data_IF_876802083102
#
_entry.id   IF_876802083102
#
_cell.length_a   1.000
_cell.length_b   1.000
_cell.length_c   1.000
_cell.angle_alpha   90.00
_cell.angle_beta   90.00
_cell.angle_gamma   90.00
#
_symmetry.space_group_name_H-M   'P 1'
#
loop_
_entity.id
_entity.type
_entity.pdbx_description
1 polymer ?
#
# COMPACT_ATOMS: atom_id res chain seq x y z
N UNK A 1 7.16 -7.90 -4.40
CA UNK A 1 7.59 -7.92 -2.78
C UNK A 1 6.39 -8.28 -1.71
N UNK A 2 5.84 -9.22 -1.15
CA UNK A 2 4.55 -8.75 -0.51
C UNK A 2 4.50 -7.84 0.00
N UNK A 3 2.54 -7.37 0.05
CA UNK A 3 2.68 -6.12 1.29
C UNK A 3 2.53 -5.94 2.75
N UNK A 4 2.18 -7.21 3.07
CA UNK A 4 2.19 -7.36 4.55
C UNK A 4 3.39 -6.33 5.23
N UNK A 5 4.77 -6.59 4.68
CA UNK A 5 5.99 -5.65 5.58
C UNK A 5 5.92 -4.37 5.78
N UNK A 6 4.93 -3.69 4.30
CA UNK A 6 4.72 -2.71 4.25
C UNK A 6 3.60 -1.19 5.90
N UNK A 7 2.72 -2.44 5.64
CA UNK A 7 2.00 -2.08 7.32
C UNK A 7 3.06 -2.07 8.93
N UNK A 8 4.47 -2.45 8.86
CA UNK A 8 5.47 -2.43 9.58
C UNK A 8 6.19 -1.13 9.31
N UNK A 9 5.98 -0.60 8.07
CA UNK A 9 7.29 0.20 7.44
C UNK A 9 6.57 1.65 7.48
N UNK A 10 5.01 1.92 7.18
CA UNK A 10 4.43 3.53 6.83
C UNK A 10 4.23 3.57 8.04
N UNK A 11 3.76 5.04 8.23
CA UNK A 11 4.39 5.62 9.89
C UNK A 11 2.89 5.48 10.37
N UNK A 12 2.68 5.53 11.53
CA UNK A 12 1.13 5.60 12.09
C UNK A 12 0.42 6.20 11.94
N UNK A 13 0.63 7.40 11.48
CA UNK A 13 -0.47 8.32 11.13
C UNK A 13 -1.12 8.09 9.88
N UNK A 14 -0.31 7.14 8.58
CA UNK A 14 -0.72 6.76 7.33
C UNK A 14 -1.18 5.68 7.48
N UNK A 15 -0.60 4.57 8.34
CA UNK A 15 -1.51 3.81 9.12
C UNK A 15 -3.28 3.67 9.38
N UNK A 16 -3.47 4.69 10.09
CA UNK A 16 -4.49 5.14 10.95
C UNK A 16 -5.51 5.87 9.66
N UNK A 17 -4.79 6.43 8.58
CA UNK A 17 -5.48 7.14 7.83
C UNK A 17 -5.89 6.35 6.30
N UNK A 18 -4.96 5.18 6.35
CA UNK A 18 -5.31 4.47 5.58
C UNK A 18 -6.80 3.61 5.77
N UNK A 19 -6.85 3.26 7.20
CA UNK A 19 -7.83 2.25 7.85
C UNK A 19 -8.80 3.69 7.96
N UNK A 20 -8.83 4.20 8.61
CA UNK A 20 -10.08 4.88 8.23
C UNK A 20 -11.01 5.87 6.84
N UNK A 21 -9.98 5.46 6.13
CA UNK A 21 -10.68 5.72 4.54
C UNK A 21 -10.91 3.94 4.39
N UNK A 22 -10.34 2.86 4.38
CA UNK A 22 -11.40 1.49 4.30
C UNK A 22 -12.80 1.85 5.23
N UNK A 23 -12.52 2.47 6.50
CA UNK A 23 -13.94 2.38 7.74
C UNK A 23 -15.03 3.22 6.90
N UNK A 24 -14.48 4.19 6.20
CA UNK A 24 -15.77 5.24 5.63
C UNK A 24 -16.14 4.82 4.36
N UNK A 25 -15.32 4.79 3.18
CA UNK A 25 -15.92 3.94 2.03
C UNK A 25 -15.81 2.92 1.88
N UNK A 26 -15.40 1.67 1.92
CA UNK A 26 -15.66 0.12 2.38
C UNK A 26 -15.74 -0.34 3.52
N UNK A 27 -16.93 -0.31 3.88
CA UNK A 27 -17.55 -0.60 5.02
C UNK A 27 -17.20 -2.24 5.44
N UNK A 28 -17.99 -3.28 4.08
CA UNK A 28 -17.38 -4.67 4.61
C UNK A 28 -16.17 -4.65 4.41
N UNK A 29 -15.04 -4.57 3.54
CA UNK A 29 -13.76 -4.66 4.31
C UNK A 29 -13.07 -4.19 5.60
N UNK A 30 -13.59 -3.27 5.65
CA UNK A 30 -13.20 -2.50 7.34
C UNK A 30 -13.77 -3.63 7.96
N UNK A 31 -15.08 -4.44 8.10
CA UNK A 31 -15.48 -5.20 9.48
C UNK A 31 -15.45 -6.55 8.59
N UNK A 32 -14.38 -7.21 7.95
CA UNK A 32 -14.21 -8.38 7.52
C UNK A 32 -12.65 -7.69 8.33
N UNK A 33 -11.95 -7.01 8.34
CA UNK A 33 -11.18 -6.91 9.24
C UNK A 33 -11.05 -6.35 10.76
N UNK A 34 -12.19 -6.32 11.29
CA UNK A 34 -11.88 -6.09 12.42
C UNK A 34 -12.59 -7.74 13.02
N UNK A 35 -13.13 -8.17 12.63
CA UNK A 35 -13.82 -9.94 12.35
C UNK A 35 -12.36 -10.64 12.46
N UNK A 36 -11.58 -10.61 11.63
CA UNK A 36 -9.90 -11.15 11.72
C UNK A 36 -9.30 -10.78 13.16
N UNK A 37 -9.00 -9.36 12.98
CA UNK A 37 -8.09 -8.86 14.31
C UNK A 37 -8.75 -9.08 15.65
N UNK A 38 -10.27 -8.61 15.47
CA UNK A 38 -10.36 -9.17 17.13
C UNK A 38 -10.42 -10.38 17.68
N UNK A 39 -10.43 -11.91 17.17
CA UNK A 39 -9.85 -13.08 18.38
C UNK A 39 -8.21 -12.69 18.26
N UNK A 40 -7.86 -11.94 17.49
CA UNK A 40 -6.24 -12.46 17.77
C UNK A 40 -5.80 -11.49 18.70
N UNK A 41 -7.00 -10.48 19.22
CA UNK A 41 -5.95 -9.66 20.62
C UNK A 41 -7.35 -9.66 21.08
N UNK A 42 -7.78 -11.05 21.38
CA UNK A 42 -9.14 -11.48 22.88
C UNK A 42 -9.85 -10.94 22.72
N UNK A 43 -10.21 -10.14 22.23
CA UNK A 43 -11.51 -8.62 22.19
C UNK A 43 -12.77 -9.65 21.24
N UNK A 44 -14.01 -8.73 21.40
CA UNK A 44 -14.84 -9.00 20.60
C UNK A 44 -15.25 -8.33 19.47
N UNK A 45 -15.78 -8.36 18.60
CA UNK A 45 -15.29 -7.54 17.52
C UNK A 45 -16.27 -6.10 17.60
N UNK A 46 -17.53 -5.70 18.49
CA UNK A 46 -18.07 -4.86 19.27
C UNK A 46 -17.24 -4.05 19.89
N UNK A 47 -16.03 -4.97 20.78
CA UNK A 47 -15.15 -4.24 21.97
C UNK A 47 -13.89 -3.69 21.13
N UNK A 48 -13.55 -3.93 19.95
CA UNK A 48 -12.36 -3.53 19.40
C UNK A 48 -12.73 -2.02 18.46
N UNK A 49 -15.14 -1.97 18.10
CA UNK A 49 -15.15 -0.90 17.44
C UNK A 49 -15.31 0.23 18.61
N UNK A 50 -15.47 -0.20 19.96
CA UNK A 50 -15.40 0.83 20.75
C UNK A 50 -13.87 1.68 21.62
N UNK A 51 -12.50 0.88 20.83
CA UNK A 51 -11.34 1.12 21.05
C UNK A 51 -11.61 2.31 20.41
N UNK A 52 -10.46 3.28 20.67
CA UNK A 52 -9.86 4.91 20.32
C UNK A 52 -9.56 4.64 18.98
N UNK A 53 -9.61 5.48 18.13
CA UNK A 53 -9.48 4.87 16.51
C UNK A 53 -7.73 4.59 16.70
N UNK A 54 -6.68 5.27 17.01
CA UNK A 54 -5.25 5.41 17.31
C UNK A 54 -5.12 3.67 17.44
N UNK A 55 -5.31 3.39 18.62
CA UNK A 55 -5.56 2.49 19.78
C UNK A 55 -5.53 0.86 18.72
N UNK A 56 -7.02 1.02 17.89
CA UNK A 56 -7.56 0.28 17.58
C UNK A 56 -6.60 0.17 16.45
N UNK A 57 -6.37 0.90 15.69
CA UNK A 57 -5.68 0.80 14.16
C UNK A 57 -4.40 0.16 14.40
N UNK A 58 -3.50 0.81 15.77
CA UNK A 58 -2.50 0.11 16.31
C UNK A 58 -2.21 -1.30 15.81
N UNK A 59 -3.30 -1.73 16.70
CA UNK A 59 -3.60 -3.07 16.77
C UNK A 59 -3.73 -3.44 15.48
N UNK A 60 -4.62 -3.31 14.42
CA UNK A 60 -4.16 -3.74 12.92
C UNK A 60 -3.65 -3.87 12.48
N UNK A 61 -2.88 -2.58 12.60
CA UNK A 61 -1.16 -2.60 11.49
C UNK A 61 -0.46 -3.50 12.18
N UNK A 62 -0.78 -4.12 13.46
CA UNK A 62 0.90 -4.79 13.81
C UNK A 62 0.31 -6.69 13.11
N UNK A 63 -1.07 -6.49 12.97
CA UNK A 63 -1.48 -8.27 12.76
C UNK A 63 -1.69 -7.84 10.79
N UNK A 64 -2.21 -6.93 10.11
CA UNK A 64 -1.85 -6.80 8.96
C UNK A 64 -0.67 -7.02 8.32
N UNK A 65 1.16 -6.89 9.53
CA UNK A 65 2.14 -6.83 9.28
C UNK A 65 2.65 -8.27 9.39
N UNK A 66 1.46 -9.63 9.30
CA UNK A 66 1.91 -11.09 9.13
C UNK A 66 1.54 -11.28 7.96
N UNK A 67 2.29 -12.10 7.42
CA UNK A 67 2.39 -13.25 6.38
C UNK A 67 0.52 -13.74 6.30
N UNK A 68 0.56 -14.22 7.21
CA UNK A 68 -0.82 -14.85 7.19
C UNK A 68 -2.30 -14.09 6.49
N UNK A 69 -1.58 -12.72 6.75
CA UNK A 69 -2.74 -11.71 6.51
C UNK A 69 -2.80 -10.71 4.85
N UNK A 70 -1.40 -11.41 4.39
CA UNK A 70 -0.81 -11.00 2.97
C UNK A 70 -2.23 -10.78 2.04
N UNK A 71 -3.32 -11.17 1.86
CA UNK A 71 -4.71 -11.11 1.47
C UNK A 71 -5.35 -9.86 1.62
N UNK A 72 -5.57 -10.08 2.89
CA UNK A 72 -6.45 -8.26 3.58
C UNK A 72 -5.66 -7.25 3.44
N UNK A 73 -4.40 -7.65 3.92
CA UNK A 73 -3.12 -6.36 4.09
C UNK A 73 -3.15 -5.76 2.19
N UNK A 74 -3.11 -6.55 0.96
CA UNK A 74 -3.28 -6.26 0.18
C UNK A 74 -4.54 -5.90 -0.08
N UNK A 75 -5.53 -6.23 -0.14
CA UNK A 75 -7.08 -5.79 -0.57
C UNK A 75 -7.30 -4.34 0.16
N UNK A 76 -6.72 -4.37 1.46
CA UNK A 76 -7.02 -2.87 2.16
C UNK A 76 -6.11 -1.93 1.49
N UNK A 77 -4.84 -1.85 1.05
CA UNK A 77 -3.78 -1.25 0.50
C UNK A 77 -4.36 -0.81 -1.18
N UNK A 78 -4.47 -1.87 -1.70
CA UNK A 78 -5.06 -1.64 -3.31
C UNK A 78 -6.38 -0.66 -3.31
N UNK A 79 -7.01 -1.41 -2.57
CA UNK A 79 -8.43 -0.65 -2.53
C UNK A 79 -8.00 1.13 -1.87
N UNK A 80 -7.30 1.59 -1.22
CA UNK A 80 -6.65 2.50 -0.41
C UNK A 80 -6.09 3.62 -2.08
N UNK A 81 -5.31 2.98 -2.60
CA UNK A 81 -4.20 3.38 -3.62
C UNK A 81 -5.69 3.61 -4.98
N UNK A 82 -6.46 2.97 -5.50
CA UNK A 82 -7.38 2.77 -6.36
C UNK A 82 -8.33 4.26 -5.79
N UNK A 83 -8.71 4.55 -4.24
CA UNK A 83 -9.51 5.24 -4.15
C UNK A 83 -9.19 6.72 -4.02
N UNK A 84 -7.28 6.85 -3.78
CA UNK A 84 -7.03 7.73 -3.49
C UNK A 84 -6.12 8.85 -4.33
N UNK A 85 -5.29 7.40 -4.98
CA UNK A 85 -3.66 7.74 -5.71
C UNK A 85 -4.41 7.89 -7.26
N UNK A 86 -5.15 7.74 -8.03
CA UNK A 86 -5.50 7.38 -9.61
C UNK A 86 -4.41 8.29 -10.03
N UNK A 87 -4.83 10.04 -10.26
CA UNK A 87 -3.37 10.17 -11.41
C UNK A 87 -2.22 9.77 -10.37
N UNK A 88 -1.83 9.51 -9.56
CA UNK A 88 -0.07 8.61 -9.66
C UNK A 88 -0.46 6.48 -10.33
N UNK A 89 -1.25 6.32 -10.45
CA UNK A 89 -1.85 5.02 -11.27
C UNK A 89 -1.88 5.64 -12.41
N UNK A 90 -2.55 6.44 -12.75
CA UNK A 90 -2.28 6.81 -14.64
C UNK A 90 -1.18 7.28 -14.85
N UNK A 91 -0.91 7.65 -14.33
CA UNK A 91 1.07 8.39 -14.46
C UNK A 91 1.86 7.43 -14.61
N UNK A 92 2.15 6.74 -14.08
CA UNK A 92 2.41 5.26 -13.83
C UNK A 92 2.44 4.67 -15.30
N UNK A 93 1.07 4.26 -15.48
CA UNK A 93 0.44 3.59 -16.65
C UNK A 93 0.95 3.99 -18.17
N UNK A 94 0.90 5.40 -18.30
CA UNK A 94 0.87 6.47 -19.01
C UNK A 94 2.53 6.18 -19.37
N UNK A 95 3.34 6.22 -18.65
CA UNK A 95 4.48 6.66 -18.56
C UNK A 95 5.17 5.18 -19.24
N UNK A 96 4.34 3.97 -19.36
CA UNK A 96 5.02 2.55 -19.61
C UNK A 96 4.22 2.36 -21.04
N UNK A 97 3.30 3.73 -21.45
CA UNK A 97 2.48 3.05 -22.98
C UNK A 97 1.02 2.41 -22.20
N UNK A 98 0.79 1.69 -21.10
CA UNK A 98 0.18 0.78 -21.18
C UNK A 98 -1.41 0.91 -21.13
N UNK A 99 -1.99 0.95 -21.81
CA UNK A 99 -3.82 1.38 -22.01
C UNK A 99 -4.40 0.97 -20.67
N UNK A 100 -5.17 2.24 -19.88
CA UNK A 100 -6.01 1.74 -18.42
C UNK A 100 -7.04 2.67 -18.40
N UNK A 101 -7.88 2.37 -18.16
CA UNK A 101 -9.16 2.79 -17.30
C UNK A 101 -8.90 4.09 -16.87
N UNK A 102 -10.26 5.16 -16.61
CA UNK A 102 -9.92 6.27 -15.84
C UNK A 102 -9.87 6.75 -14.49
N UNK A 103 -9.39 5.32 -13.83
CA UNK A 103 -9.17 4.74 -12.43
C UNK A 103 -7.76 4.47 -12.02
N UNK A 104 -7.48 3.88 -13.35
CA UNK A 104 -5.76 3.58 -13.79
C UNK A 104 -5.70 1.92 -12.97
N UNK A 105 -6.64 1.34 -13.82
CA UNK A 105 -6.77 0.06 -14.10
C UNK A 105 -6.33 -0.76 -15.53
N UNK A 106 -5.29 -1.30 -15.61
CA UNK A 106 -5.09 -1.95 -16.79
C UNK A 106 -5.89 -3.46 -17.29
N UNK A 107 -6.38 -3.54 -18.50
CA UNK A 107 -6.61 -4.96 -18.70
C UNK A 107 -5.73 -5.66 -19.25
N UNK A 108 -4.23 -5.12 -19.47
CA UNK A 108 -3.27 -6.05 -20.07
C UNK A 108 -1.82 -5.05 -19.75
N UNK A 109 -1.19 -5.86 -19.49
CA UNK A 109 0.15 -5.07 -19.03
C UNK A 109 1.77 -5.70 -19.77
N UNK A 110 1.06 -6.42 -21.26
CA UNK A 110 1.89 -6.33 -22.43
C UNK A 110 1.90 -5.51 -22.98
N UNK A 111 3.52 -5.11 -23.81
CA UNK A 111 4.55 -5.73 -23.19
C UNK A 111 5.51 -5.22 -22.19
N UNK A 112 6.19 -5.92 -21.28
CA UNK A 112 6.66 -5.99 -19.95
C UNK A 112 7.60 -5.10 -20.41
N UNK A 113 7.84 -3.75 -20.05
CA UNK A 113 8.51 -2.60 -19.90
C UNK A 113 10.57 -3.34 -19.90
N UNK A 114 11.17 -2.67 -20.51
CA UNK A 114 12.53 -2.78 -20.06
C UNK A 114 13.24 -2.22 -18.87
N UNK A 115 14.21 -2.78 -18.21
CA UNK A 115 14.23 -1.65 -17.10
C UNK A 115 14.59 -0.34 -17.11
N UNK A 116 14.89 0.15 -18.21
CA UNK A 116 14.82 1.23 -18.22
C UNK A 116 14.07 2.63 -18.66
N UNK A 117 12.98 1.43 -18.82
CA UNK A 117 11.61 2.72 -19.12
C UNK A 117 11.24 2.26 -17.86
N UNK A 118 11.61 1.56 -16.74
CA UNK A 118 10.96 1.16 -15.75
C UNK A 118 11.28 2.18 -15.08
N UNK A 119 12.40 2.87 -14.78
CA UNK A 119 13.66 3.42 -14.23
C UNK A 119 13.43 5.26 -14.30
N UNK A 120 12.68 5.13 -16.01
CA UNK A 120 12.83 6.60 -16.54
C UNK A 120 11.03 6.60 -15.81
N UNK A 121 10.31 5.79 -15.54
CA UNK A 121 8.82 6.14 -15.18
C UNK A 121 9.01 6.18 -14.02
N UNK A 122 9.49 5.48 -12.81
CA UNK A 122 9.99 5.82 -11.15
C UNK A 122 10.52 7.07 -11.43
N UNK A 123 11.53 7.66 -11.98
CA UNK A 123 11.93 8.59 -11.60
C UNK A 123 11.12 10.11 -11.92
N UNK A 124 9.74 9.66 -13.18
CA UNK A 124 8.65 10.66 -12.95
C UNK A 124 8.22 10.58 -11.99
N UNK A 125 7.34 9.58 -11.83
CA UNK A 125 6.51 9.49 -10.42
C UNK A 125 7.10 10.17 -9.71
N UNK A 126 8.47 9.76 -9.02
CA UNK A 126 8.88 10.26 -7.84
C UNK A 126 9.47 12.28 -7.77
N UNK A 127 9.27 12.71 -9.12
CA UNK A 127 8.80 14.20 -9.29
C UNK A 127 7.80 14.68 -8.94
N UNK A 128 6.41 13.83 -8.99
CA UNK A 128 5.19 14.55 -8.86
C UNK A 128 4.45 14.12 -7.69
N UNK A 129 4.58 12.95 -7.02
CA UNK A 129 4.30 12.53 -5.97
C UNK A 129 5.53 12.04 -4.97
N UNK A 130 3.94 11.59 -3.64
CA UNK A 130 4.76 11.48 -1.90
C UNK A 130 5.78 10.09 -2.47
N UNK A 131 7.27 9.94 -2.40
CA UNK A 131 8.26 8.56 -2.25
C UNK A 131 7.16 7.35 -1.55
N UNK A 132 6.70 7.58 -0.23
CA UNK A 132 6.25 6.58 -0.02
C UNK A 132 4.72 5.90 -0.21
N UNK A 133 4.20 6.91 -0.67
CA UNK A 133 2.77 6.46 -1.94
C UNK A 133 3.77 5.98 -2.81
N UNK A 134 4.30 6.39 -3.46
CA UNK A 134 5.10 5.42 -4.66
C UNK A 134 4.92 4.31 -4.62
N UNK A 135 6.42 4.30 -3.23
CA UNK A 135 6.62 2.69 -2.92
C UNK A 135 5.51 1.67 -2.85
N UNK A 136 4.44 2.28 -2.01
CA UNK A 136 3.09 1.25 -1.33
C UNK A 136 2.95 1.18 -2.69
N UNK A 137 2.52 1.65 -4.00
CA UNK A 137 1.74 1.98 -4.81
C UNK A 137 2.48 0.60 -5.89
N UNK A 138 3.90 0.55 -5.74
CA UNK A 138 4.84 -0.20 -6.90
C UNK A 138 4.60 -1.73 -6.37
N UNK A 139 5.40 -1.35 -5.07
CA UNK A 139 5.04 -3.24 -4.33
C UNK A 139 3.85 -3.58 -4.44
N UNK A 140 2.31 -2.96 -4.03
CA UNK A 140 1.29 -3.51 -4.86
C UNK A 140 1.14 -3.87 -6.14
N UNK A 141 1.49 -3.20 -6.76
CA UNK A 141 1.52 -3.24 -8.33
C UNK A 141 2.49 -4.63 -8.97
N UNK A 142 3.78 -5.08 -8.07
CA UNK A 142 4.38 -6.00 -8.47
C UNK A 142 3.48 -7.42 -7.97
N UNK A 143 2.72 -7.29 -6.97
CA UNK A 143 2.06 -8.29 -6.77
C UNK A 143 0.79 -8.58 -7.33
N UNK A 144 0.57 -7.70 -8.54
CA UNK A 144 -0.60 -8.51 -9.12
C UNK A 144 -0.06 -9.05 -10.44
N UNK A 145 -0.89 -10.62 -10.29
CA UNK A 145 -0.14 -11.52 -11.01
C UNK A 145 0.63 -11.74 -12.15
N UNK A 146 -0.20 -10.86 -13.06
CA UNK A 146 0.20 -10.59 -14.60
C UNK A 146 1.48 -9.64 -14.53
N UNK A 147 1.91 -8.85 -13.46
CA UNK A 147 2.51 -7.89 -13.46
C UNK A 147 4.01 -8.15 -12.68
N UNK A 148 4.16 -9.55 -12.16
CA UNK A 148 5.51 -9.83 -11.10
C UNK A 148 6.38 -9.72 -12.48
N UNK A 149 7.16 -8.68 -12.56
CA UNK A 149 8.07 -8.33 -13.45
C UNK A 149 9.56 -8.19 -12.54
N UNK A 150 10.49 -8.89 -12.50
CA UNK A 150 11.77 -9.30 -11.99
C UNK A 150 12.55 -8.07 -12.21
N UNK A 151 12.31 -6.84 -13.37
CA UNK A 151 13.44 -5.86 -13.50
C UNK A 151 12.47 -4.88 -12.35
N UNK A 152 11.33 -4.57 -12.13
CA UNK A 152 10.65 -3.47 -11.40
C UNK A 152 10.73 -4.40 -9.74
N UNK A 153 11.02 -5.39 -9.59
CA UNK A 153 11.54 -6.19 -8.28
C UNK A 153 13.17 -6.24 -7.87
N UNK A 154 13.71 -5.63 -8.47
CA UNK A 154 15.00 -5.50 -8.38
C UNK A 154 14.87 -4.20 -7.98
N UNK A 155 14.85 -3.42 -9.19
CA UNK A 155 14.19 -1.74 -8.82
C UNK A 155 13.87 -1.43 -7.52
N UNK A 156 12.52 -2.18 -6.70
CA UNK A 156 12.32 -1.82 -5.27
C UNK A 156 13.38 -2.22 -4.24
N UNK A 157 14.16 -2.92 -4.45
CA UNK A 157 15.18 -3.32 -3.21
C UNK A 157 16.06 -2.51 -3.48
N UNK A 158 16.58 -1.94 -4.94
CA UNK A 158 17.77 -1.31 -5.03
C UNK A 158 18.00 -0.09 -4.86
N UNK A 159 16.39 0.74 -5.22
CA UNK A 159 16.69 2.00 -5.05
C UNK A 159 15.93 2.77 -3.33
N UNK A 160 17.14 3.05 -3.32
CA UNK A 160 17.23 3.94 -1.48
C UNK A 160 15.94 4.53 -1.04
N UNK A 161 15.32 5.49 -2.58
CA UNK A 161 14.17 6.79 -2.29
C UNK A 161 12.89 5.36 -2.19
N UNK A 162 12.60 4.47 -2.36
CA UNK A 162 11.60 3.53 -2.72
C UNK A 162 11.73 2.44 -0.71
N UNK A 163 12.85 2.91 -0.26
CA UNK A 163 12.85 2.17 1.33
C UNK A 163 11.98 3.18 2.15
N UNK A 164 10.60 2.71 2.34
CA UNK A 164 10.10 2.87 3.49
C UNK A 164 10.79 2.70 4.66
N UNK A 165 11.56 3.68 5.56
CA UNK A 165 11.57 3.63 6.97
C UNK A 165 11.02 3.98 7.65
N UNK A 166 10.42 3.56 8.73
CA UNK A 166 9.32 3.33 9.82
C UNK A 166 10.10 5.09 10.17
N UNK A 167 9.20 5.91 10.83
CA UNK A 167 10.03 7.31 10.76
C UNK A 167 10.54 6.88 12.20
N UNK A 168 11.89 7.02 12.39
CA UNK A 168 12.08 7.11 13.63
C UNK A 168 11.59 8.33 14.45
N UNK A 169 10.97 8.38 15.31
CA UNK A 169 10.66 9.82 15.77
C UNK A 169 12.03 10.75 15.59
N UNK A 170 11.63 11.57 15.37
CA UNK A 170 12.65 12.92 15.58
C UNK A 170 12.93 13.27 17.23
N UNK A 171 14.41 12.86 17.71
CA UNK A 171 14.49 13.44 19.09
C UNK A 171 14.27 14.61 18.70
N UNK A 172 12.89 15.33 20.02
CA UNK A 172 12.57 16.86 19.72
C UNK A 172 14.26 17.30 20.25
N UNK A 173 15.34 18.17 19.12
CA UNK A 173 15.82 18.88 19.72
C UNK A 173 15.54 19.79 20.65
N UNK A 174 16.15 19.52 22.18
CA UNK A 174 16.30 20.55 23.68
C UNK A 174 17.10 21.88 23.19
#
# INVERSE_FOLDING_TARGET
MPTHPLWSQISPVLANDILLHTQKNNKKLYRTAVDIVAPNIGLRPVKVMEMPKLERHAAFTQLLSRPQLEALSFNILSTWLVDTQVPMLCAWLDSLGIAHDEIGCANSFEPVPDKAALQKALDGLLKGFDPVHVAIYLNAFNEIDEVHWPALGELLVSDARLKIQPATASPAAA
#
